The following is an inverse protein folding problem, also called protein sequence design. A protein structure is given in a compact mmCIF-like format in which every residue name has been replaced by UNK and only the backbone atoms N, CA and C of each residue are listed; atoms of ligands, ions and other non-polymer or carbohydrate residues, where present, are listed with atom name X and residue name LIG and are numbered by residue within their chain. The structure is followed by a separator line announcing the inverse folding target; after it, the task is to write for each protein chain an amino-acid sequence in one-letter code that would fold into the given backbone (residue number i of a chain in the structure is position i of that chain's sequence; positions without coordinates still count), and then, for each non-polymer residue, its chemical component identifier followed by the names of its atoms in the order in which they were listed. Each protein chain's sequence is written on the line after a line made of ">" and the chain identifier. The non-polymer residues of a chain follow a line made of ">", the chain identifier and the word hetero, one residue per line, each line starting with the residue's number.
data_IF_553890400036
#
_entry.id   IF_553890400036
#
_cell.length_a   1.000
_cell.length_b   1.000
_cell.length_c   1.000
_cell.angle_alpha   90.00
_cell.angle_beta   90.00
_cell.angle_gamma   90.00
#
_symmetry.space_group_name_H-M   'P 1'
#
loop_
_entity.id
_entity.type
_entity.pdbx_description
1 polymer ?
#
# COMPACT_ATOMS: atom_id res chain seq x y z
N UNK A 1 -9.81 19.91 22.62
CA UNK A 1 -9.81 18.75 23.04
C UNK A 1 -10.58 17.48 22.11
N UNK A 2 -9.87 16.96 21.74
CA UNK A 2 -10.32 16.30 20.15
C UNK A 2 -11.13 15.48 20.63
N UNK A 3 -12.37 14.79 19.99
CA UNK A 3 -13.46 13.57 19.95
C UNK A 3 -12.77 12.66 19.46
N UNK A 4 -13.09 11.75 20.28
CA UNK A 4 -12.60 10.14 19.81
C UNK A 4 -14.00 9.38 19.68
N UNK A 5 -14.21 9.78 18.52
CA UNK A 5 -15.66 9.41 18.02
C UNK A 5 -15.92 7.24 17.94
N UNK A 6 -14.32 6.45 17.74
CA UNK A 6 -14.72 5.57 17.90
C UNK A 6 -15.07 5.02 19.15
N UNK A 7 -14.42 5.67 20.33
CA UNK A 7 -14.59 5.45 21.52
C UNK A 7 -16.05 5.93 21.59
N UNK A 8 -16.82 6.86 21.15
CA UNK A 8 -18.21 7.27 21.63
C UNK A 8 -18.72 6.20 20.97
N UNK A 9 -19.13 5.74 19.72
CA UNK A 9 -19.41 4.41 19.10
C UNK A 9 -19.50 3.31 19.70
N UNK A 10 -18.47 3.02 20.12
CA UNK A 10 -18.41 1.60 21.02
C UNK A 10 -19.11 1.75 22.50
N UNK A 11 -19.28 3.15 22.82
CA UNK A 11 -20.60 3.47 23.88
C UNK A 11 -21.96 2.76 23.85
N UNK A 12 -22.04 3.75 22.19
CA UNK A 12 -23.36 3.14 21.73
C UNK A 12 -23.46 1.94 21.50
N UNK A 13 -23.06 1.47 20.82
CA UNK A 13 -22.87 -0.50 20.39
C UNK A 13 -23.24 -0.67 22.00
N UNK A 14 -22.42 -0.41 23.02
CA UNK A 14 -22.79 -1.19 24.46
C UNK A 14 -23.80 -0.92 25.11
N UNK A 15 -24.36 0.53 24.72
CA UNK A 15 -26.10 0.64 25.70
C UNK A 15 -26.51 -0.22 24.63
N UNK A 16 -26.51 -0.02 23.20
CA UNK A 16 -27.68 -0.51 22.07
C UNK A 16 -27.78 -2.50 22.39
N UNK A 17 -26.65 -3.09 22.20
CA UNK A 17 -26.82 -4.81 22.84
C UNK A 17 -27.59 -4.27 23.95
N UNK A 18 -27.11 -4.22 25.30
CA UNK A 18 -27.75 -4.30 26.61
C UNK A 18 -29.88 -4.14 26.26
N UNK A 19 -30.09 -2.52 25.48
CA UNK A 19 -31.61 -2.71 25.17
C UNK A 19 -31.95 -3.61 24.29
N UNK A 20 -31.67 -3.86 23.84
CA UNK A 20 -31.65 -5.46 22.16
C UNK A 20 -31.76 -6.40 22.96
N UNK A 21 -30.76 -6.86 23.74
CA UNK A 21 -30.81 -7.78 25.00
C UNK A 21 -30.04 -8.78 24.00
N UNK A 22 -29.11 -8.51 22.93
CA UNK A 22 -27.73 -9.03 22.07
C UNK A 22 -26.49 -9.94 23.40
N UNK A 23 -26.84 -11.10 22.99
CA UNK A 23 -25.68 -11.73 23.74
C UNK A 23 -24.45 -12.09 23.55
N UNK A 24 -24.75 -12.40 21.93
CA UNK A 24 -23.32 -13.10 21.24
C UNK A 24 -22.76 -11.80 20.10
N UNK A 25 -21.65 -12.24 19.64
CA UNK A 25 -20.46 -11.39 19.28
C UNK A 25 -21.38 -10.97 17.91
N UNK A 26 -21.10 -12.72 17.04
CA UNK A 26 -21.68 -12.65 15.77
C UNK A 26 -23.13 -12.26 15.39
N UNK A 27 -24.01 -11.99 16.11
CA UNK A 27 -25.16 -11.20 15.82
C UNK A 27 -25.03 -9.72 15.78
N UNK A 28 -23.99 -9.31 16.57
CA UNK A 28 -23.28 -7.80 16.59
C UNK A 28 -22.79 -7.69 15.29
N UNK A 29 -21.63 -8.30 14.55
CA UNK A 29 -20.87 -7.95 13.56
C UNK A 29 -21.79 -7.85 12.42
N UNK A 30 -22.71 -8.67 12.04
CA UNK A 30 -23.80 -8.81 11.57
C UNK A 30 -24.25 -6.84 10.87
N UNK A 31 -24.75 -6.97 12.33
CA UNK A 31 -25.53 -5.12 12.37
C UNK A 31 -24.53 -4.02 12.39
N UNK A 32 -23.46 -4.33 13.12
CA UNK A 32 -22.60 -3.09 13.52
C UNK A 32 -22.11 -1.62 12.24
N UNK A 33 -21.99 -2.62 11.18
CA UNK A 33 -21.99 -1.79 9.50
C UNK A 33 -23.36 -0.98 9.95
N UNK A 34 -24.63 -1.34 9.53
CA UNK A 34 -25.73 -0.91 9.52
C UNK A 34 -25.77 0.73 10.73
N UNK A 35 -25.62 -0.39 11.60
CA UNK A 35 -25.56 0.48 13.16
C UNK A 35 -24.59 1.86 12.93
N UNK A 36 -23.63 1.44 12.32
CA UNK A 36 -22.66 2.86 12.39
C UNK A 36 -23.15 3.66 11.33
N UNK A 37 -23.19 3.24 10.13
CA UNK A 37 -23.86 4.81 9.52
C UNK A 37 -24.71 5.30 9.77
N UNK A 38 -26.44 4.71 10.52
CA UNK A 38 -26.82 4.95 11.42
C UNK A 38 -26.88 6.25 12.34
N UNK A 39 -26.01 5.83 13.12
CA UNK A 39 -25.17 6.49 14.22
C UNK A 39 -24.60 7.89 13.64
N UNK A 40 -23.76 7.75 12.23
CA UNK A 40 -23.24 8.74 11.79
C UNK A 40 -24.45 9.78 11.64
N UNK A 41 -25.21 10.05 11.33
CA UNK A 41 -26.84 10.60 10.83
C UNK A 41 -27.30 11.01 12.40
N UNK A 42 -27.17 10.10 13.54
CA UNK A 42 -27.97 10.42 14.46
C UNK A 42 -27.47 12.24 15.38
N UNK A 43 -28.38 12.75 15.73
CA UNK A 43 -28.06 13.74 16.44
C UNK A 43 -27.01 13.48 18.07
N UNK A 44 -26.52 13.77 18.38
CA UNK A 44 -25.87 13.50 19.64
C UNK A 44 -25.55 14.83 21.01
N UNK A 45 -26.32 14.50 21.91
CA UNK A 45 -26.20 15.71 23.09
C UNK A 45 -24.93 15.84 23.00
N UNK A 46 -23.77 15.46 23.31
CA UNK A 46 -21.96 15.99 23.19
C UNK A 46 -22.01 16.67 22.13
N UNK A 47 -22.68 17.15 21.21
CA UNK A 47 -22.22 17.31 19.57
C UNK A 47 -23.12 18.57 19.95
N UNK A 48 -24.06 19.05 21.07
CA UNK A 48 -24.83 19.80 20.98
C UNK A 48 -26.20 20.00 19.92
N UNK A 49 -26.26 18.82 20.11
CA UNK A 49 -27.79 18.42 18.75
C UNK A 49 -27.07 17.95 17.12
N UNK A 50 -26.09 17.84 17.09
CA UNK A 50 -26.12 18.02 16.15
C UNK A 50 -25.28 15.85 15.41
N UNK A 51 -25.49 15.97 14.53
CA UNK A 51 -24.96 14.38 13.86
C UNK A 51 -23.64 14.38 13.72
N UNK A 52 -22.50 12.77 13.78
CA UNK A 52 -21.29 13.26 13.78
C UNK A 52 -20.60 13.37 12.13
N UNK A 53 -21.81 13.51 11.62
CA UNK A 53 -21.42 13.80 9.59
C UNK A 53 -21.47 15.54 10.11
N UNK A 54 -22.94 15.96 10.17
CA UNK A 54 -23.06 17.18 9.96
C UNK A 54 -22.38 18.47 10.75
N UNK A 55 -21.58 17.28 11.83
CA UNK A 55 -20.28 18.09 12.95
C UNK A 55 -18.92 18.78 11.91
N UNK A 56 -18.59 17.99 10.66
CA UNK A 56 -17.41 17.62 10.11
C UNK A 56 -18.07 18.40 8.70
N UNK A 57 -19.14 18.29 8.31
CA UNK A 57 -20.08 18.91 7.11
C UNK A 57 -20.16 20.60 6.97
N UNK A 58 -20.05 21.00 8.65
CA UNK A 58 -20.30 22.43 8.75
C UNK A 58 -18.70 23.19 8.34
N UNK A 59 -17.65 22.30 8.35
CA UNK A 59 -16.34 22.46 8.68
C UNK A 59 -16.07 23.20 7.33
N UNK A 60 -15.28 24.57 7.27
CA UNK A 60 -14.82 25.31 5.93
C UNK A 60 -13.38 23.99 5.87
N UNK A 61 -12.84 24.07 4.24
CA UNK A 61 -11.65 23.26 4.03
C UNK A 61 -10.69 22.91 4.85
N UNK A 62 -9.53 23.99 4.88
CA UNK A 62 -8.70 24.30 5.78
C UNK A 62 -8.82 23.87 7.39
N UNK A 63 -10.13 23.72 7.64
CA UNK A 63 -10.35 23.40 9.26
C UNK A 63 -10.24 22.15 8.84
N UNK A 64 -10.79 21.44 8.21
CA UNK A 64 -11.00 19.58 7.38
C UNK A 64 -9.48 19.35 7.88
N UNK A 65 -8.78 19.75 7.16
CA UNK A 65 -7.25 19.30 7.01
C UNK A 65 -6.19 19.97 8.31
N UNK A 66 -7.12 20.73 9.03
CA UNK A 66 -6.68 21.12 10.40
C UNK A 66 -6.91 20.02 11.51
N UNK A 67 -8.09 19.94 11.26
CA UNK A 67 -8.52 18.55 12.49
C UNK A 67 -7.56 17.40 11.98
N UNK A 68 -7.42 16.82 10.30
CA UNK A 68 -6.68 15.45 10.32
C UNK A 68 -5.13 15.69 10.62
N UNK A 69 -4.76 16.81 10.56
CA UNK A 69 -3.16 16.57 11.60
C UNK A 69 -3.55 16.51 13.28
N UNK A 70 -4.42 17.18 13.13
CA UNK A 70 -4.80 17.23 15.03
C UNK A 70 -4.90 15.73 15.46
N UNK A 71 -5.70 14.52 14.74
CA UNK A 71 -6.58 13.67 15.28
C UNK A 71 -4.84 12.93 15.29
N UNK A 72 -4.04 13.02 13.98
CA UNK A 72 -2.68 11.96 13.58
C UNK A 72 -1.76 12.22 14.65
N UNK A 73 -1.36 13.73 15.25
CA UNK A 73 -0.98 14.07 16.15
C UNK A 73 -0.92 13.63 17.64
N UNK A 74 -2.30 13.50 17.92
CA UNK A 74 -2.85 13.13 19.01
C UNK A 74 -2.89 11.62 19.30
N UNK A 75 -2.53 11.07 18.30
CA UNK A 75 -2.98 9.45 18.14
C UNK A 75 -4.55 8.79 18.50
N UNK A 76 -5.16 9.84 18.13
CA UNK A 76 -6.56 9.28 18.02
C UNK A 76 -7.14 8.78 16.89
N UNK A 77 -7.66 8.17 16.10
CA UNK A 77 -8.23 7.74 15.31
C UNK A 77 -8.74 8.63 14.65
N UNK A 78 -8.54 8.71 12.89
CA UNK A 78 -8.89 9.97 12.40
C UNK A 78 -10.67 9.64 11.68
N UNK A 79 -11.58 10.19 12.37
CA UNK A 79 -12.96 10.17 12.10
C UNK A 79 -13.17 9.54 10.68
N UNK A 80 -14.16 8.69 10.81
CA UNK A 80 -14.92 8.26 8.79
C UNK A 80 -15.14 9.41 8.53
N UNK A 81 -16.20 10.55 9.45
CA UNK A 81 -16.88 11.31 8.53
C UNK A 81 -15.60 12.72 8.13
N UNK A 82 -14.88 12.54 9.21
CA UNK A 82 -14.20 13.58 8.67
C UNK A 82 -12.98 13.27 7.55
N UNK A 83 -12.65 12.35 7.47
CA UNK A 83 -12.07 11.84 6.06
C UNK A 83 -13.04 11.92 4.74
N UNK A 84 -14.23 11.73 4.85
CA UNK A 84 -15.55 11.43 4.04
C UNK A 84 -15.53 13.18 3.52
N UNK A 85 -15.38 14.48 4.49
CA UNK A 85 -15.50 15.40 4.34
C UNK A 85 -14.87 16.37 3.33
N UNK A 86 -13.66 15.40 3.61
CA UNK A 86 -12.02 16.23 3.14
C UNK A 86 -12.07 15.80 1.50
N UNK A 87 -12.40 14.16 1.51
CA UNK A 87 -12.41 13.58 0.03
C UNK A 87 -13.80 14.18 -0.83
N UNK A 88 -14.56 14.14 -0.15
CA UNK A 88 -15.48 15.29 -0.97
C UNK A 88 -15.74 16.50 -1.09
N UNK A 89 -14.86 17.53 -0.38
CA UNK A 89 -14.43 18.29 -0.44
C UNK A 89 -13.29 18.78 -1.98
N UNK A 90 -13.14 17.60 -2.76
CA UNK A 90 -12.32 17.79 -4.11
C UNK A 90 -11.44 18.77 -4.07
N UNK A 91 -11.74 20.03 -5.04
CA UNK A 91 -10.91 20.70 -5.46
C UNK A 91 -10.38 21.55 -4.51
N UNK A 92 -11.29 22.01 -3.76
CA UNK A 92 -11.01 22.62 -2.39
C UNK A 92 -10.43 22.38 -1.47
N UNK A 93 -10.48 21.01 -1.03
CA UNK A 93 -9.10 20.52 -0.23
C UNK A 93 -7.81 19.99 -0.92
N UNK A 94 -8.21 19.18 -2.06
CA UNK A 94 -6.99 19.03 -3.09
C UNK A 94 -5.72 20.10 -2.92
N UNK A 95 -5.62 21.16 -3.17
CA UNK A 95 -4.37 21.78 -2.74
C UNK A 95 -3.79 21.89 -1.37
N UNK A 96 -4.51 21.53 -0.40
CA UNK A 96 -4.22 21.98 0.81
C UNK A 96 -3.80 20.51 1.23
N UNK A 97 -4.22 19.36 0.82
CA UNK A 97 -3.51 18.14 1.03
C UNK A 97 -2.26 17.85 0.20
N UNK A 98 -2.07 18.59 -0.96
CA UNK A 98 -0.85 18.58 -1.45
C UNK A 98 0.76 19.67 -0.99
N UNK A 99 0.00 20.47 -0.63
CA UNK A 99 0.64 21.61 0.55
C UNK A 99 1.47 20.79 1.83
N UNK A 100 -0.01 20.13 2.54
CA UNK A 100 0.57 19.64 3.68
C UNK A 100 1.39 18.54 3.27
N UNK A 101 1.33 17.11 2.25
CA UNK A 101 1.98 15.96 1.93
C UNK A 101 3.43 16.59 1.74
N UNK A 102 3.59 17.46 0.82
CA UNK A 102 4.90 18.11 0.35
C UNK A 102 5.78 19.05 1.49
N UNK A 103 5.14 19.24 2.57
CA UNK A 103 5.92 20.26 3.20
C UNK A 103 5.40 19.91 5.01
N UNK A 104 4.67 18.82 5.69
CA UNK A 104 4.72 18.34 6.58
C UNK A 104 6.35 17.55 7.01
N UNK A 105 6.49 17.95 8.21
CA UNK A 105 7.70 17.37 8.90
C UNK A 105 8.04 17.08 10.23
N UNK A 106 6.79 16.51 10.99
CA UNK A 106 6.43 16.77 12.41
C UNK A 106 6.76 15.30 12.67
N UNK A 107 5.71 15.30 14.08
CA UNK A 107 5.35 13.54 14.18
C UNK A 107 4.86 12.87 13.42
N UNK A 108 4.55 11.80 13.61
CA UNK A 108 3.71 11.15 12.64
C UNK A 108 3.59 10.96 11.20
N UNK A 109 4.53 12.11 10.81
CA UNK A 109 5.01 12.60 9.45
C UNK A 109 4.38 11.39 8.26
N UNK A 110 5.06 9.86 8.27
CA UNK A 110 4.89 8.33 7.26
C UNK A 110 3.01 8.19 7.58
N UNK A 111 2.47 8.27 8.55
CA UNK A 111 1.58 7.59 8.71
C UNK A 111 0.47 9.02 8.07
N UNK A 112 0.45 10.44 8.53
CA UNK A 112 -0.33 11.66 7.88
C UNK A 112 0.08 11.59 6.78
N UNK A 113 1.26 11.46 5.54
CA UNK A 113 1.35 11.23 4.53
C UNK A 113 0.60 10.09 3.41
N UNK A 114 0.88 9.05 4.64
CA UNK A 114 -0.21 7.79 4.06
C UNK A 114 -1.38 7.90 3.86
N UNK A 115 -2.21 8.57 4.88
CA UNK A 115 -3.46 9.03 5.18
C UNK A 115 -3.79 9.88 3.70
N UNK A 116 -3.16 11.06 3.28
CA UNK A 116 -3.24 11.95 2.05
C UNK A 116 -3.20 11.44 0.81
N UNK A 117 -2.28 10.14 0.56
CA UNK A 117 -1.99 9.50 -0.84
C UNK A 117 -3.24 8.57 -0.84
N UNK A 118 -3.66 8.67 -0.50
CA UNK A 118 -5.61 7.39 -0.33
C UNK A 118 -6.07 8.23 -0.51
N UNK A 119 -6.38 9.69 0.32
CA UNK A 119 -7.57 10.37 0.19
C UNK A 119 -7.40 10.97 -1.39
N UNK A 120 -6.06 11.38 -2.05
CA UNK A 120 -5.93 11.94 -3.19
C UNK A 120 -6.61 10.58 -4.31
N UNK A 121 -6.21 9.40 -4.10
CA UNK A 121 -6.95 8.22 -4.80
C UNK A 121 -8.44 8.12 -4.74
N UNK A 122 -8.82 8.45 -3.53
CA UNK A 122 -10.19 8.25 -2.83
C UNK A 122 -10.94 9.41 -3.56
N UNK A 123 -10.26 10.73 -3.66
CA UNK A 123 -10.72 11.40 -4.56
C UNK A 123 -10.84 11.42 -5.86
N UNK A 124 -10.36 10.75 -6.36
CA UNK A 124 -9.79 10.63 -7.96
C UNK A 124 -9.27 11.83 -8.57
N UNK A 125 -8.19 12.34 -7.81
CA UNK A 125 -7.79 13.66 -8.13
C UNK A 125 -6.42 13.08 -8.85
N UNK A 126 -5.52 13.80 -9.28
CA UNK A 126 -4.61 13.48 -10.13
C UNK A 126 -3.18 13.58 -9.05
N UNK A 127 -2.28 12.60 -9.15
CA UNK A 127 -0.96 12.17 -8.38
C UNK A 127 -0.06 13.40 -8.55
N UNK A 128 0.39 13.52 -7.54
CA UNK A 128 2.26 14.21 -7.55
C UNK A 128 2.95 13.11 -7.81
N UNK A 129 3.07 12.87 -8.78
CA UNK A 129 3.95 11.39 -9.23
C UNK A 129 5.68 11.56 -9.22
N UNK A 130 6.09 13.36 -10.09
CA UNK A 130 7.03 13.59 -10.09
C UNK A 130 7.29 13.50 -8.07
N UNK A 131 6.61 13.98 -6.98
CA UNK A 131 7.19 13.82 -5.65
C UNK A 131 7.29 12.70 -5.07
N UNK A 132 6.41 11.43 -6.04
CA UNK A 132 6.74 10.38 -5.44
C UNK A 132 7.85 9.91 -5.78
N UNK A 133 7.94 10.07 -7.25
CA UNK A 133 9.69 9.66 -7.85
C UNK A 133 11.30 9.80 -6.26
N UNK A 134 10.73 11.42 -6.47
CA UNK A 134 11.64 12.02 -5.43
C UNK A 134 11.49 10.94 -4.06
N UNK A 135 10.62 10.87 -3.90
CA UNK A 135 10.52 10.23 -2.40
C UNK A 135 11.31 8.68 -2.58
N UNK A 136 10.90 8.35 -3.52
CA UNK A 136 11.38 6.65 -3.59
C UNK A 136 12.62 6.58 -3.72
N UNK A 137 13.44 7.55 -4.61
CA UNK A 137 14.52 7.49 -4.99
C UNK A 137 15.56 8.43 -3.66
N UNK A 138 14.75 9.14 -2.33
CA UNK A 138 15.19 9.35 -1.25
C UNK A 138 15.33 8.08 -0.35
N UNK A 139 14.59 7.34 -0.52
CA UNK A 139 14.46 6.44 0.29
C UNK A 139 15.15 5.16 0.42
N UNK A 140 16.16 4.67 1.52
CA UNK A 140 16.92 3.49 2.22
C UNK A 140 16.52 2.20 2.50
N UNK A 141 14.87 2.23 2.81
CA UNK A 141 14.17 1.70 3.58
C UNK A 141 12.73 1.94 2.91
N UNK A 142 12.02 0.58 2.87
CA UNK A 142 10.45 0.52 2.99
C UNK A 142 10.04 1.29 4.28
N UNK A 143 8.76 2.58 4.38
CA UNK A 143 7.89 2.90 5.13
C UNK A 143 6.64 2.76 4.72
N UNK A 144 5.68 2.89 5.14
CA UNK A 144 3.69 2.79 5.01
C UNK A 144 4.11 4.15 3.58
N UNK A 145 4.51 4.96 3.90
CA UNK A 145 4.33 6.24 2.60
C UNK A 145 5.09 5.89 1.63
N UNK A 146 6.04 5.33 1.86
CA UNK A 146 7.09 5.37 0.86
C UNK A 146 6.44 4.13 -0.38
N UNK A 147 5.70 3.15 0.48
CA UNK A 147 4.92 1.58 -0.49
C UNK A 147 3.63 2.44 -0.94
N UNK A 148 3.25 3.55 -0.16
CA UNK A 148 1.99 3.86 -0.85
C UNK A 148 2.22 5.14 -2.13
N UNK A 149 3.16 5.27 -2.00
CA UNK A 149 3.82 6.64 -3.44
C UNK A 149 4.12 5.40 -4.43
N UNK A 150 4.77 4.29 -3.95
CA UNK A 150 5.22 3.32 -5.08
C UNK A 150 4.04 2.73 -5.60
N UNK A 151 2.63 2.12 -4.66
CA UNK A 151 1.68 1.35 -5.48
C UNK A 151 1.21 2.49 -6.05
N UNK A 152 0.79 3.35 -5.81
CA UNK A 152 0.22 4.98 -6.87
C UNK A 152 1.33 5.18 -8.35
N UNK A 153 2.17 4.60 -8.07
CA UNK A 153 3.15 4.65 -9.55
C UNK A 153 2.93 4.06 -10.10
N UNK A 154 2.74 2.65 -10.14
CA UNK A 154 2.94 1.64 -10.59
C UNK A 154 1.40 2.18 -11.87
N UNK A 155 0.24 2.57 -11.24
CA UNK A 155 -0.85 2.72 -12.14
C UNK A 155 -0.29 4.15 -12.61
N UNK A 156 0.93 4.57 -12.92
CA UNK A 156 0.76 5.59 -13.88
C UNK A 156 1.06 5.39 -15.29
N UNK A 157 0.80 6.24 -15.58
CA UNK A 157 0.42 5.87 -17.07
C UNK A 157 1.72 5.97 -18.20
N UNK A 158 1.80 5.66 -19.66
CA UNK A 158 3.01 5.39 -20.20
C UNK A 158 3.86 7.11 -20.15
N UNK A 159 3.07 7.65 -20.02
CA UNK A 159 4.11 9.38 -19.70
C UNK A 159 4.95 9.65 -19.02
N UNK A 160 5.14 8.53 -17.71
CA UNK A 160 5.87 8.97 -16.28
C UNK A 160 7.15 7.49 -16.50
N UNK A 161 7.20 6.22 -18.07
CA UNK A 161 8.47 5.57 -18.00
C UNK A 161 9.41 6.04 -17.95
N UNK A 162 9.81 7.30 -19.07
CA UNK A 162 11.44 8.11 -18.47
C UNK A 162 11.40 8.57 -17.49
N UNK A 163 10.92 8.76 -16.91
CA UNK A 163 11.17 9.58 -15.34
C UNK A 163 11.37 8.76 -14.64
N UNK A 164 9.97 7.60 -14.31
CA UNK A 164 11.06 6.69 -13.45
C UNK A 164 11.84 5.90 -13.77
N UNK A 165 12.76 5.40 -15.04
CA UNK A 165 13.67 4.71 -15.93
C UNK A 165 15.10 5.67 -15.37
N UNK A 166 14.86 7.18 -15.35
CA UNK A 166 15.87 7.97 -15.15
C UNK A 166 15.79 7.59 -13.69
N UNK A 167 14.89 7.67 -12.66
CA UNK A 167 14.83 7.68 -11.56
C UNK A 167 15.52 6.02 -11.04
N UNK A 168 15.26 5.26 -11.86
CA UNK A 168 15.94 3.40 -11.35
C UNK A 168 17.63 4.01 -11.67
N UNK A 169 18.01 4.50 -13.34
CA UNK A 169 19.00 3.95 -13.17
C UNK A 169 20.39 5.00 -12.21
N UNK A 170 19.78 6.10 -11.44
CA UNK A 170 20.25 6.91 -10.62
C UNK A 170 19.86 6.76 -9.28
N UNK A 171 18.81 5.60 -8.61
CA UNK A 171 18.73 5.66 -7.45
C UNK A 171 19.96 5.56 -6.32
N UNK A 172 19.58 6.13 -5.32
CA UNK A 172 20.35 6.36 -4.22
C UNK A 172 20.92 5.18 -3.44
N UNK A 173 19.95 4.05 -3.56
CA UNK A 173 20.18 2.73 -2.38
C UNK A 173 19.72 1.55 -3.51
N UNK A 174 19.93 0.12 -2.96
CA UNK A 174 19.47 -0.73 -3.29
C UNK A 174 18.02 -1.16 -2.99
N UNK A 175 17.27 -0.51 -2.47
CA UNK A 175 15.68 -0.48 -1.78
C UNK A 175 15.26 -0.25 -3.31
N UNK A 176 15.31 1.68 -3.26
CA UNK A 176 15.14 2.28 -3.98
C UNK A 176 15.57 1.79 -5.75
N UNK A 177 16.61 1.80 -5.96
CA UNK A 177 16.61 0.63 -7.25
C UNK A 177 15.48 -0.81 -7.67
N UNK A 178 15.46 -1.61 -6.42
CA UNK A 178 14.54 -2.56 -6.35
C UNK A 178 12.89 -2.14 -6.55
N UNK A 179 12.64 -1.03 -5.86
CA UNK A 179 11.47 -0.97 -5.56
C UNK A 179 10.85 -0.02 -7.03
N UNK A 180 12.25 0.77 -8.07
CA UNK A 180 10.94 1.28 -9.34
C UNK A 180 11.83 0.46 -10.51
N UNK A 181 12.42 -0.97 -10.20
CA UNK A 181 12.50 -1.83 -11.06
C UNK A 181 11.13 -2.76 -10.96
N UNK A 182 10.15 -3.01 -9.83
CA UNK A 182 9.10 -3.58 -9.69
C UNK A 182 8.11 -2.44 -10.31
N UNK A 183 8.32 -1.22 -9.95
CA UNK A 183 7.07 -0.49 -10.81
C UNK A 183 7.23 -0.24 -12.60
N UNK A 184 8.53 -0.51 -12.81
CA UNK A 184 8.94 -0.73 -14.15
C UNK A 184 8.20 -2.26 -14.82
N UNK A 185 7.87 -3.07 -14.03
CA UNK A 185 7.29 -4.22 -14.39
C UNK A 185 5.87 -3.79 -14.85
N UNK A 186 4.80 -3.28 -13.74
CA UNK A 186 3.71 -3.30 -14.13
C UNK A 186 3.49 -1.87 -15.01
N UNK A 187 4.55 -1.03 -15.23
CA UNK A 187 4.22 0.05 -16.84
C UNK A 187 4.63 -0.81 -18.14
N UNK A 188 4.05 0.02 -19.37
CA UNK A 188 4.05 -0.33 -20.53
C UNK A 188 5.50 -1.14 -20.82
N UNK A 189 5.64 -2.09 -21.47
CA UNK A 189 6.64 -3.05 -21.79
C UNK A 189 8.12 -1.88 -22.57
N UNK A 190 9.09 -2.28 -21.81
CA UNK A 190 10.49 -1.28 -22.01
C UNK A 190 11.48 -2.14 -22.42
N UNK A 191 11.99 -2.37 -23.18
CA UNK A 191 12.97 -3.46 -23.18
C UNK A 191 14.42 -3.54 -21.91
N UNK A 192 14.50 -1.89 -21.70
CA UNK A 192 15.34 -1.52 -20.75
C UNK A 192 14.89 -2.13 -19.59
N UNK A 193 13.82 -2.26 -19.13
CA UNK A 193 13.35 -2.79 -17.96
C UNK A 193 13.72 -4.56 -18.18
N UNK A 194 13.05 -5.04 -18.83
CA UNK A 194 14.23 -6.63 -19.24
C UNK A 194 15.26 -6.83 -19.13
N UNK A 195 16.06 -5.93 -20.09
CA UNK A 195 17.48 -5.84 -19.80
C UNK A 195 18.10 -5.80 -18.28
N UNK A 196 17.43 -4.87 -17.55
CA UNK A 196 17.85 -4.51 -16.49
C UNK A 196 17.83 -6.01 -15.29
N UNK A 197 16.38 -6.14 -15.71
CA UNK A 197 15.80 -7.08 -14.63
C UNK A 197 17.04 -8.34 -14.42
N UNK A 198 17.15 -8.91 -16.51
CA UNK A 198 17.82 -9.92 -16.58
C UNK A 198 19.58 -10.02 -16.23
N UNK A 199 20.00 -8.15 -16.25
CA UNK A 199 21.11 -8.22 -15.67
C UNK A 199 21.13 -8.60 -14.27
N UNK A 200 20.37 -8.39 -13.30
CA UNK A 200 20.38 -8.43 -12.50
C UNK A 200 19.98 -9.88 -11.94
N UNK A 201 19.24 -10.17 -12.39
CA UNK A 201 19.18 -11.98 -11.90
C UNK A 201 20.23 -12.76 -12.71
N UNK A 202 21.16 -12.50 -13.58
CA UNK A 202 22.26 -13.24 -13.90
C UNK A 202 23.23 -12.71 -12.54
N UNK A 203 23.38 -11.32 -12.33
CA UNK A 203 24.62 -10.95 -11.53
C UNK A 203 24.87 -10.82 -10.21
N UNK A 204 23.52 -10.92 -10.01
CA UNK A 204 23.02 -10.86 -8.12
C UNK A 204 22.62 -11.92 -7.26
N UNK A 205 23.30 -12.75 -6.80
CA UNK A 205 23.18 -13.79 -5.65
C UNK A 205 21.96 -13.50 -4.80
N UNK A 206 22.11 -12.03 -4.59
CA UNK A 206 21.06 -11.43 -3.29
C UNK A 206 19.89 -11.61 -4.25
N UNK A 207 18.73 -11.91 -3.59
CA UNK A 207 16.93 -11.42 -3.84
C UNK A 207 16.78 -12.17 -5.53
N UNK A 208 17.31 -13.15 -6.09
CA UNK A 208 17.40 -14.07 -7.19
C UNK A 208 15.79 -14.70 -7.06
N UNK A 209 15.19 -14.50 -5.91
CA UNK A 209 13.69 -14.91 -5.92
C UNK A 209 12.55 -13.31 -7.01
N UNK A 210 13.13 -11.97 -6.13
CA UNK A 210 12.76 -10.63 -7.04
C UNK A 210 12.74 -10.57 -8.40
N UNK A 211 14.11 -10.74 -8.34
CA UNK A 211 14.12 -10.67 -9.71
C UNK A 211 13.54 -11.73 -10.92
N UNK A 212 13.69 -13.06 -10.57
CA UNK A 212 12.92 -13.66 -11.53
C UNK A 212 11.23 -13.57 -11.02
N UNK A 213 10.92 -12.89 -9.92
CA UNK A 213 9.31 -12.29 -10.05
C UNK A 213 9.48 -11.42 -11.38
N UNK A 214 10.34 -10.53 -11.42
CA UNK A 214 10.12 -9.40 -12.24
C UNK A 214 10.42 -10.01 -13.87
N UNK A 215 11.22 -11.08 -13.87
CA UNK A 215 11.05 -11.40 -14.95
C UNK A 215 9.89 -11.87 -15.74
N UNK A 216 9.19 -12.59 -14.80
CA UNK A 216 7.98 -13.48 -15.12
C UNK A 216 7.04 -11.97 -15.45
N UNK A 217 6.23 -11.08 -14.66
CA UNK A 217 5.58 -9.65 -14.89
C UNK A 217 5.96 -9.19 -16.04
N UNK A 218 7.46 -9.50 -17.06
CA UNK A 218 7.69 -8.49 -17.53
C UNK A 218 7.12 -9.56 -19.02
N UNK A 219 6.99 -10.91 -18.70
CA UNK A 219 6.69 -11.36 -19.64
C UNK A 219 7.52 -12.01 -21.01
N UNK A 220 8.78 -11.73 -21.27
CA UNK A 220 8.98 -11.75 -22.43
C UNK A 220 10.06 -13.30 -22.25
N UNK A 221 10.08 -14.40 -23.20
CA UNK A 221 10.41 -15.27 -23.16
C UNK A 221 11.57 -15.33 -23.66
N UNK A 222 12.93 -14.77 -23.65
CA UNK A 222 13.90 -14.24 -24.06
C UNK A 222 14.51 -14.71 -22.51
N UNK A 223 13.52 -14.65 -21.08
CA UNK A 223 14.18 -15.05 -20.26
C UNK A 223 14.48 -16.77 -19.66
N UNK A 224 13.56 -17.86 -20.09
CA UNK A 224 12.80 -18.95 -19.98
C UNK A 224 14.80 -19.44 -20.36
N UNK A 225 15.55 -19.34 -20.76
CA UNK A 225 17.24 -20.09 -20.63
C UNK A 225 17.97 -19.88 -19.25
N UNK A 226 17.44 -18.82 -18.79
CA UNK A 226 18.44 -17.98 -17.99
C UNK A 226 17.59 -18.86 -16.47
N UNK A 227 16.37 -18.64 -16.46
CA UNK A 227 15.72 -19.47 -15.28
C UNK A 227 15.86 -20.79 -15.61
N UNK A 228 16.09 -21.32 -16.09
CA UNK A 228 16.13 -22.77 -16.50
C UNK A 228 16.95 -23.36 -15.51
N UNK A 229 18.38 -22.42 -16.00
CA UNK A 229 19.72 -22.88 -15.86
C UNK A 229 19.82 -22.50 -13.99
N UNK A 230 19.31 -21.32 -13.77
CA UNK A 230 19.32 -21.20 -12.61
C UNK A 230 18.40 -22.42 -11.80
N UNK A 231 17.39 -22.79 -12.32
CA UNK A 231 17.00 -24.24 -11.49
C UNK A 231 17.82 -25.38 -11.59
N UNK A 232 18.87 -25.41 -12.14
CA UNK A 232 19.73 -26.36 -12.25
C UNK A 232 20.95 -26.23 -10.95
N UNK A 233 20.68 -25.26 -10.51
CA UNK A 233 22.14 -24.82 -9.88
C UNK A 233 21.66 -25.64 -8.85
N UNK A 234 23.18 -26.53 -8.06
CA UNK A 234 23.10 -27.13 -6.54
C UNK A 234 22.40 -27.17 -5.49
N UNK A 235 22.78 -25.84 -5.05
CA UNK A 235 22.66 -25.21 -4.08
C UNK A 235 21.69 -24.12 -3.83
N UNK A 236 20.85 -24.26 -4.42
CA UNK A 236 19.15 -23.07 -4.71
C UNK A 236 18.40 -23.20 -3.89
N UNK A 237 17.87 -21.84 -2.53
CA UNK A 237 17.13 -22.11 -1.74
C UNK A 237 15.93 -22.50 -2.32
N UNK A 238 14.58 -22.99 -1.19
CA UNK A 238 13.55 -23.27 -1.66
C UNK A 238 12.51 -22.48 -2.21
N UNK A 239 13.02 -21.18 -1.59
CA UNK A 239 12.08 -19.63 -1.47
C UNK A 239 12.39 -19.52 -3.29
N UNK A 240 13.65 -19.18 -3.09
CA UNK A 240 14.88 -18.85 -4.42
C UNK A 240 13.88 -19.74 -6.14
N UNK A 241 13.82 -21.66 -5.22
CA UNK A 241 13.06 -22.17 -6.44
C UNK A 241 11.92 -21.91 -7.27
N UNK A 242 11.32 -21.80 -5.92
CA UNK A 242 9.78 -21.46 -6.47
C UNK A 242 9.47 -20.04 -7.24
N UNK A 243 10.12 -19.21 -6.76
CA UNK A 243 9.62 -18.00 -7.58
C UNK A 243 10.40 -18.29 -8.80
N UNK A 244 11.59 -18.70 -9.11
CA UNK A 244 12.03 -18.94 -10.28
C UNK A 244 11.30 -19.82 -11.42
N UNK A 245 10.98 -21.07 -10.74
CA UNK A 245 9.63 -22.02 -11.47
C UNK A 245 8.17 -20.99 -11.47
N UNK A 246 8.11 -20.25 -10.94
CA UNK A 246 6.54 -19.60 -11.17
C UNK A 246 7.03 -18.84 -12.29
N UNK A 247 7.75 -18.30 -12.23
CA UNK A 247 8.70 -17.19 -13.62
C UNK A 247 8.56 -18.06 -14.48
N UNK A 248 9.16 -19.48 -14.81
CA UNK A 248 9.57 -19.96 -16.06
C UNK A 248 7.92 -20.53 -16.68
N UNK A 249 6.69 -21.13 -15.66
CA UNK A 249 5.43 -21.43 -15.83
C UNK A 249 4.47 -20.22 -16.65
N UNK A 250 4.95 -19.23 -16.29
CA UNK A 250 4.36 -17.54 -16.08
C UNK A 250 4.40 -17.43 -17.87
N UNK A 251 5.81 -17.75 -18.30
CA UNK A 251 6.68 -17.44 -19.09
C UNK A 251 6.22 -18.93 -20.58
N UNK A 252 5.47 -19.65 -20.16
CA UNK A 252 5.28 -21.09 -20.92
C UNK A 252 6.42 -21.98 -21.07
N UNK A 253 7.10 -22.15 -19.76
CA UNK A 253 8.06 -23.37 -20.02
C UNK A 253 7.61 -24.05 -19.05
N UNK A 254 8.80 -25.61 -18.84
CA UNK A 254 8.26 -26.41 -18.04
C UNK A 254 9.20 -27.01 -17.33
N UNK A 255 9.11 -27.58 -16.14
CA UNK A 255 9.73 -28.04 -14.94
C UNK A 255 9.82 -29.46 -15.01
N UNK A 256 11.09 -29.77 -15.26
CA UNK A 256 10.95 -31.25 -15.29
C UNK A 256 11.87 -31.65 -14.11
N UNK A 257 12.30 -30.91 -13.22
CA UNK A 257 13.33 -31.21 -12.28
C UNK A 257 12.69 -31.73 -10.91
N UNK A 258 13.04 -32.82 -10.81
CA UNK A 258 12.56 -32.82 -9.08
C UNK A 258 13.47 -32.83 -7.81
N UNK A 259 12.99 -32.03 -7.18
CA UNK A 259 14.19 -31.59 -6.05
C UNK A 259 13.74 -31.79 -4.53
N UNK A 260 15.03 -32.23 -3.32
CA UNK A 260 14.61 -32.68 -2.32
C UNK A 260 15.28 -31.28 -1.67
N UNK A 261 14.12 -30.56 -1.08
CA UNK A 261 14.52 -29.11 0.28
C UNK A 261 14.39 -29.68 1.32
N UNK A 262 14.35 -31.32 2.09
CA UNK A 262 14.53 -31.63 3.05
C UNK A 262 15.56 -30.61 4.11
N UNK A 263 14.99 -29.93 5.37
CA UNK A 263 16.10 -29.08 5.79
C UNK A 263 16.39 -28.10 5.21
N UNK A 264 16.03 -27.22 4.19
CA UNK A 264 15.01 -26.08 3.74
C UNK A 264 14.48 -25.03 4.99
N UNK A 265 15.33 -24.31 5.53
CA UNK A 265 14.00 -23.36 6.56
C UNK A 265 12.48 -23.32 6.06
N UNK A 266 12.61 -22.60 4.45
CA UNK A 266 10.85 -21.94 4.29
C UNK A 266 10.23 -23.41 4.35
N UNK A 267 11.20 -23.92 3.60
CA UNK A 267 10.32 -25.75 2.75
C UNK A 267 9.76 -26.51 4.66
N UNK A 268 10.75 -26.40 5.57
CA UNK A 268 10.29 -26.96 6.73
C UNK A 268 8.86 -26.46 7.51
N UNK A 269 9.25 -24.95 7.38
CA UNK A 269 8.18 -24.38 7.90
C UNK A 269 7.01 -24.44 7.69
N UNK A 270 6.87 -24.48 5.88
CA UNK A 270 5.39 -24.33 5.29
C UNK A 270 4.86 -25.97 5.69
N UNK A 271 5.64 -27.15 5.55
CA UNK A 271 5.20 -28.25 6.02
C UNK A 271 5.04 -28.31 7.53
N UNK A 272 5.47 -27.62 8.64
CA UNK A 272 4.29 -27.67 10.11
C UNK A 272 3.44 -27.25 9.58
N UNK A 273 3.13 -26.09 9.08
CA UNK A 273 1.54 -25.29 8.74
C UNK A 273 0.83 -25.99 8.24
N UNK A 274 1.20 -27.00 7.41
CA UNK A 274 0.04 -28.01 6.96
C UNK A 274 0.09 -29.34 7.49
N UNK A 275 0.51 -29.88 8.55
CA UNK A 275 0.07 -30.82 9.53
C UNK A 275 -0.86 -30.70 10.61
#
# INVERSE_FOLDING_TARGET
>A
MLIDFEQKFADYIRDYMQKHHIENEDDLDDIAPDLYLEWLDMPQDWLDGVSPNAYFAAMEPSRLISMLEQYVLSNITVPGPLLNCIADGREKTYPLLISLLKNYRGENEDKLRTIIVKLIEEMDMEHPYDYYIEVIAGSSEQTEFSEACADELRNAGPDYLEAVMNAFEHASSAYAADCFLDILTDMPYDKRTYNHAMERFLLCDQQQAFYAQCLGKIGNPQALPALEEALRRDNIRYYDYVAIRNALEELGGQVDIERDFSGDKDYDTLAEMES
#
